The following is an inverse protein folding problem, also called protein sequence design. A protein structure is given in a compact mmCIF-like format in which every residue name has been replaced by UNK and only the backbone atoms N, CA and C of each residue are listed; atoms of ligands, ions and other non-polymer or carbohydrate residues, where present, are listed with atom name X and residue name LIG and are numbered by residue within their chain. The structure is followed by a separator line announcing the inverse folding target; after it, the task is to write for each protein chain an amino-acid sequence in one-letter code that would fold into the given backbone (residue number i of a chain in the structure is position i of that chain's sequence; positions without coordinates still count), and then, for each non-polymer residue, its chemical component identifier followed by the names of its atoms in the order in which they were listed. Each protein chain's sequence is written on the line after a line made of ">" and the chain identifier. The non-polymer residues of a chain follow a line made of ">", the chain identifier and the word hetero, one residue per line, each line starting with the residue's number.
data_IF_674042676138
#
_entry.id   IF_674042676138
#
_cell.length_a   1.000
_cell.length_b   1.000
_cell.length_c   1.000
_cell.angle_alpha   90.00
_cell.angle_beta   90.00
_cell.angle_gamma   90.00
#
_symmetry.space_group_name_H-M   'P 1'
#
loop_
_entity.id
_entity.type
_entity.pdbx_description
1 polymer ?
#
# COMPACT_ATOMS: atom_id res chain seq x y z
N UNK A 1 2.15 27.76 16.85
CA UNK A 1 1.55 26.55 17.66
C UNK A 1 1.22 26.17 17.45
N UNK A 2 1.95 24.58 16.97
CA UNK A 2 1.72 23.69 15.69
C UNK A 2 0.52 22.65 16.68
N UNK A 3 -0.51 22.18 15.78
CA UNK A 3 -1.17 21.42 15.96
C UNK A 3 -0.54 20.32 16.36
N UNK A 4 -0.22 20.12 17.68
CA UNK A 4 0.40 18.94 18.39
C UNK A 4 -0.93 17.90 18.48
N UNK A 5 -0.96 16.94 17.44
CA UNK A 5 -1.72 15.99 16.96
C UNK A 5 -1.31 15.04 18.12
N UNK A 6 -2.29 14.40 18.78
CA UNK A 6 -1.93 13.66 19.89
C UNK A 6 -1.57 12.31 19.43
N UNK A 7 -0.44 11.63 20.42
CA UNK A 7 0.37 10.39 19.42
C UNK A 7 -0.87 9.35 19.67
N UNK A 8 -1.35 9.28 20.34
CA UNK A 8 -2.92 8.50 20.94
C UNK A 8 -3.75 7.84 20.17
N UNK A 9 -3.85 9.75 19.10
CA UNK A 9 -4.58 9.54 17.89
C UNK A 9 -3.67 8.36 16.74
N UNK A 10 -3.00 8.67 16.90
CA UNK A 10 -1.93 8.01 15.29
C UNK A 10 -1.76 6.57 15.72
N UNK A 11 -1.61 6.50 17.27
CA UNK A 11 -1.61 5.01 17.00
C UNK A 11 -3.22 4.30 17.39
N UNK A 12 -4.33 5.14 17.47
CA UNK A 12 -5.48 4.72 17.76
C UNK A 12 -5.77 4.67 16.09
N UNK A 13 -5.78 5.46 15.34
CA UNK A 13 -5.95 5.39 13.76
C UNK A 13 -5.30 3.74 13.35
N UNK A 14 -4.06 3.47 13.33
CA UNK A 14 -3.44 2.88 13.26
C UNK A 14 -3.91 1.49 13.02
N UNK A 15 -4.08 1.54 14.75
CA UNK A 15 -4.93 0.28 15.30
C UNK A 15 -6.07 -0.32 14.54
N UNK A 16 -6.91 1.12 14.40
CA UNK A 16 -8.29 0.91 13.61
C UNK A 16 -7.79 0.17 12.39
N UNK A 17 -6.93 1.10 11.89
CA UNK A 17 -6.60 0.82 10.24
C UNK A 17 -6.13 -0.69 10.30
N UNK A 18 -5.32 -1.56 11.14
CA UNK A 18 -4.91 -2.61 11.12
C UNK A 18 -6.04 -3.82 11.19
N UNK A 19 -6.96 -3.76 12.05
CA UNK A 19 -8.14 -4.74 12.62
C UNK A 19 -9.05 -4.01 11.21
N UNK A 20 -8.87 -3.38 10.92
CA UNK A 20 -9.88 -3.03 9.73
C UNK A 20 -9.18 -4.45 8.65
N UNK A 21 -8.81 -3.50 8.10
CA UNK A 21 -7.75 -4.92 7.02
C UNK A 21 -7.33 -6.35 7.29
N UNK A 22 -7.46 -6.49 8.67
CA UNK A 22 -7.07 -7.68 8.97
C UNK A 22 -8.49 -8.54 9.03
N UNK A 23 -9.37 -8.18 9.28
CA UNK A 23 -10.98 -8.19 9.37
C UNK A 23 -11.46 -8.42 7.70
N UNK A 24 -10.68 -8.03 6.65
CA UNK A 24 -10.89 -7.77 5.44
C UNK A 24 -10.35 -9.19 5.13
N UNK A 25 -8.58 -9.40 5.49
CA UNK A 25 -8.03 -10.59 4.76
C UNK A 25 -9.05 -11.96 5.66
N UNK A 26 -9.46 -11.89 6.92
CA UNK A 26 -10.57 -13.18 7.49
C UNK A 26 -11.34 -13.23 6.79
N UNK A 27 -12.04 -12.35 6.55
CA UNK A 27 -13.21 -12.32 5.72
C UNK A 27 -13.24 -13.14 4.67
N UNK A 28 -12.24 -12.86 3.46
CA UNK A 28 -11.51 -13.43 2.35
C UNK A 28 -11.49 -14.72 2.59
N UNK A 29 -10.56 -15.22 3.27
CA UNK A 29 -10.22 -16.86 3.21
C UNK A 29 -11.29 -17.62 3.97
N UNK A 30 -11.71 -16.88 5.01
CA UNK A 30 -13.08 -17.79 5.54
C UNK A 30 -14.38 -17.96 4.37
N UNK A 31 -14.59 -17.71 3.22
CA UNK A 31 -15.45 -17.70 2.52
C UNK A 31 -14.75 -17.89 0.81
N UNK A 32 -15.02 -19.80 1.07
CA UNK A 32 -14.45 -20.07 -0.29
C UNK A 32 -15.26 -19.87 -1.77
N UNK A 33 -16.55 -19.30 -1.35
CA UNK A 33 -17.44 -19.03 -2.48
C UNK A 33 -16.60 -17.58 -3.11
N UNK A 34 -15.97 -16.99 -2.62
CA UNK A 34 -15.46 -15.30 -2.87
C UNK A 34 -13.74 -15.98 -3.95
N UNK A 35 -13.52 -17.05 -4.38
CA UNK A 35 -12.50 -17.41 -5.17
C UNK A 35 -12.48 -16.65 -6.89
N UNK A 36 -12.78 -15.39 -6.99
CA UNK A 36 -12.37 -14.72 -8.02
C UNK A 36 -10.93 -13.88 -8.23
N UNK A 37 -10.52 -13.86 -9.17
CA UNK A 37 -9.17 -12.94 -9.22
C UNK A 37 -9.48 -12.15 -8.73
N UNK A 38 -10.86 -11.05 -8.44
CA UNK A 38 -11.15 -9.65 -7.89
C UNK A 38 -10.23 -9.83 -6.54
N UNK A 39 -11.32 -10.96 -5.50
CA UNK A 39 -10.69 -11.22 -4.27
C UNK A 39 -9.10 -11.09 -3.90
N UNK A 40 -8.47 -11.88 -4.87
CA UNK A 40 -7.33 -11.98 -4.53
C UNK A 40 -6.29 -11.12 -4.53
N UNK A 41 -6.67 -9.46 -5.42
CA UNK A 41 -6.52 -8.41 -5.39
C UNK A 41 -6.81 -7.46 -4.19
N UNK A 42 -8.45 -7.97 -3.68
CA UNK A 42 -8.46 -7.22 -2.68
C UNK A 42 -7.58 -7.34 -1.43
N UNK A 43 -7.74 -8.74 -1.26
CA UNK A 43 -6.52 -9.17 -0.68
C UNK A 43 -4.97 -8.80 0.12
N UNK A 44 -4.61 -8.77 -1.49
CA UNK A 44 -3.06 -7.91 -1.72
C UNK A 44 -3.35 -6.51 -1.06
N UNK A 45 -4.33 -5.61 -1.40
CA UNK A 45 -4.52 -4.38 -0.89
C UNK A 45 -4.70 -4.24 0.63
N UNK A 46 -5.54 -5.10 1.14
CA UNK A 46 -5.34 -5.02 2.10
C UNK A 46 -4.41 -5.57 3.01
N UNK A 47 -3.52 -6.20 2.57
CA UNK A 47 -2.10 -6.37 3.38
C UNK A 47 -1.07 -5.64 2.97
N UNK A 48 -1.57 -5.16 1.85
CA UNK A 48 -0.45 -3.95 1.72
C UNK A 48 -0.89 -2.67 2.85
N UNK A 49 -1.76 -2.45 3.11
CA UNK A 49 -2.53 -1.57 3.71
C UNK A 49 -2.44 -2.01 5.83
N UNK A 50 -2.18 -3.45 5.63
CA UNK A 50 -1.69 -3.91 7.23
C UNK A 50 -0.62 -3.12 7.55
N UNK A 51 0.79 -3.60 6.11
CA UNK A 51 2.24 -3.33 6.01
C UNK A 51 1.86 -1.26 6.53
N UNK A 52 1.46 -0.88 5.56
CA UNK A 52 1.28 0.76 6.04
C UNK A 52 1.43 0.87 7.48
N UNK A 53 0.33 0.21 8.39
CA UNK A 53 -0.55 0.79 9.37
C UNK A 53 0.78 0.16 11.02
N UNK A 54 1.18 -1.15 10.22
CA UNK A 54 2.31 -1.46 11.41
C UNK A 54 3.86 -0.80 11.25
N UNK A 55 3.81 -0.61 9.55
CA UNK A 55 5.27 0.65 9.66
C UNK A 55 4.86 1.52 10.71
N UNK A 56 3.80 2.41 10.41
CA UNK A 56 3.68 3.77 10.96
C UNK A 56 3.31 3.32 12.90
N UNK A 57 2.66 2.27 12.78
CA UNK A 57 3.18 2.26 14.42
C UNK A 57 4.83 1.78 15.26
N UNK A 58 5.07 0.72 13.96
CA UNK A 58 6.36 0.71 14.69
C UNK A 58 7.48 2.07 14.74
N UNK A 59 6.90 3.42 13.91
CA UNK A 59 8.19 4.33 13.42
C UNK A 59 7.92 4.85 14.90
N UNK A 60 6.46 5.43 15.26
CA UNK A 60 6.02 5.91 16.39
C UNK A 60 6.45 5.74 17.60
N UNK A 61 6.58 4.37 17.74
CA UNK A 61 6.72 3.52 19.09
C UNK A 61 8.47 3.85 19.06
N UNK A 62 9.04 3.48 18.03
CA UNK A 62 10.82 3.46 17.94
C UNK A 62 10.88 5.32 18.23
N UNK A 63 10.58 6.22 17.66
CA UNK A 63 10.40 7.52 18.08
C UNK A 63 10.23 8.00 19.94
N UNK A 64 9.04 6.98 20.11
CA UNK A 64 8.78 7.22 21.34
C UNK A 64 9.80 7.05 22.42
N UNK A 65 10.33 5.32 21.58
CA UNK A 65 11.85 5.14 23.10
C UNK A 65 12.63 5.49 22.92
N UNK A 66 13.35 6.42 21.77
CA UNK A 66 14.22 7.32 21.26
C UNK A 66 14.17 8.55 22.16
N UNK A 67 13.24 9.11 22.54
CA UNK A 67 12.73 10.41 23.33
C UNK A 67 12.82 10.11 24.62
N UNK A 68 12.10 9.26 25.23
CA UNK A 68 11.98 8.86 26.25
C UNK A 68 13.56 8.12 26.94
N UNK A 69 14.49 8.09 26.30
CA UNK A 69 16.21 7.41 26.26
C UNK A 69 15.82 6.11 26.81
N UNK A 70 14.93 5.42 26.90
CA UNK A 70 14.57 3.75 27.22
C UNK A 70 15.66 3.00 25.83
N UNK A 71 15.60 3.49 24.77
CA UNK A 71 16.55 2.82 23.42
C UNK A 71 17.71 3.89 22.98
N UNK A 72 19.05 3.24 23.22
CA UNK A 72 20.41 4.50 22.92
C UNK A 72 20.92 3.75 21.71
N UNK A 73 20.45 3.96 20.81
CA UNK A 73 21.16 3.63 19.35
C UNK A 73 22.37 4.53 19.06
N UNK A 74 23.21 4.19 18.03
CA UNK A 74 23.98 5.00 17.45
C UNK A 74 23.51 5.95 16.74
N UNK A 75 23.99 6.61 16.44
CA UNK A 75 22.60 7.86 14.92
C UNK A 75 23.02 7.19 13.96
N UNK A 76 23.96 6.48 13.57
CA UNK A 76 23.99 5.59 12.09
C UNK A 76 22.62 4.62 11.91
N UNK A 77 22.30 3.68 12.83
CA UNK A 77 22.08 2.89 13.13
C UNK A 77 20.64 3.22 13.17
N UNK A 78 19.94 4.74 13.84
CA UNK A 78 18.33 5.26 13.88
C UNK A 78 18.24 5.46 12.17
N UNK A 79 19.04 6.20 11.78
CA UNK A 79 19.20 7.06 10.35
C UNK A 79 18.65 5.18 9.52
N UNK A 80 19.34 4.50 9.88
CA UNK A 80 18.92 2.87 8.57
C UNK A 80 17.60 2.43 9.25
N UNK A 81 17.21 2.25 10.36
CA UNK A 81 16.04 1.78 11.00
C UNK A 81 15.18 3.13 10.05
N UNK A 82 15.03 4.08 10.35
CA UNK A 82 14.65 5.06 9.90
C UNK A 82 14.06 5.09 8.36
N UNK A 83 15.12 4.86 7.67
CA UNK A 83 15.14 4.84 6.00
C UNK A 83 14.63 3.61 5.55
N UNK A 84 14.70 2.17 6.63
CA UNK A 84 14.20 1.35 6.18
C UNK A 84 12.38 1.11 6.62
N UNK A 85 11.85 2.01 7.26
CA UNK A 85 10.71 1.72 7.27
C UNK A 85 10.14 3.16 6.33
N UNK A 86 10.79 4.04 6.27
CA UNK A 86 10.22 4.82 5.33
C UNK A 86 10.19 4.04 4.08
N UNK A 87 11.09 3.08 3.73
CA UNK A 87 11.22 2.09 2.36
C UNK A 87 9.76 1.30 2.24
N UNK A 88 9.60 0.82 4.08
CA UNK A 88 8.51 -0.07 3.75
C UNK A 88 7.18 0.71 3.66
N UNK A 89 7.07 1.97 4.23
CA UNK A 89 5.84 2.57 4.77
C UNK A 89 5.34 3.06 2.65
N UNK A 90 6.45 3.73 1.95
CA UNK A 90 6.55 3.91 0.46
C UNK A 90 5.74 2.94 -0.49
N UNK A 91 6.54 1.74 -0.19
CA UNK A 91 6.60 0.91 -0.91
C UNK A 91 4.98 0.27 -0.73
N UNK A 92 4.48 0.32 0.67
CA UNK A 92 3.23 -0.20 0.93
C UNK A 92 1.91 0.18 0.05
N UNK A 93 2.47 1.87 0.41
CA UNK A 93 1.35 2.72 -0.50
C UNK A 93 1.49 3.00 -1.45
N UNK A 94 2.21 2.41 -2.49
CA UNK A 94 2.67 2.87 -3.67
C UNK A 94 2.06 1.16 -4.33
N UNK A 95 1.88 0.04 -3.68
CA UNK A 95 1.37 -1.15 -3.90
C UNK A 95 -0.23 -0.97 -3.44
N UNK A 96 -0.87 -0.55 -2.48
CA UNK A 96 -2.17 -0.18 -2.46
C UNK A 96 -2.54 0.54 -3.25
N UNK A 97 -1.85 1.57 -3.89
CA UNK A 97 -2.89 2.22 -5.15
C UNK A 97 -2.69 1.59 -5.95
N UNK A 98 -1.57 1.22 -6.83
CA UNK A 98 -1.44 -0.06 -7.69
C UNK A 98 -2.74 -1.23 -7.81
N UNK A 99 -2.59 -1.58 -6.60
CA UNK A 99 -3.80 -2.58 -6.26
C UNK A 99 -5.09 -2.41 -6.26
N UNK A 100 -5.29 -1.19 -5.97
CA UNK A 100 -6.87 -0.30 -5.98
C UNK A 100 -7.45 0.76 -7.88
N UNK A 101 -6.15 0.48 -8.58
CA UNK A 101 -6.43 0.82 -9.67
C UNK A 101 -6.46 -0.71 -10.54
N UNK A 102 -5.97 -1.82 -10.18
CA UNK A 102 -5.80 -3.23 -10.84
C UNK A 102 -7.41 -3.54 -10.31
N UNK A 103 -7.89 -3.25 -9.16
CA UNK A 103 -9.43 -3.67 -8.81
C UNK A 103 -10.47 -2.88 -10.03
N UNK A 104 -10.19 -1.68 -9.99
CA UNK A 104 -10.96 -1.30 -10.97
C UNK A 104 -11.26 -1.53 -12.16
N UNK A 105 -9.92 -1.65 -13.26
CA UNK A 105 -9.45 -2.21 -14.67
C UNK A 105 -10.27 -3.46 -14.73
N UNK A 106 -9.85 -4.35 -13.71
CA UNK A 106 -10.60 -5.90 -13.39
C UNK A 106 -11.83 -5.64 -13.46
N UNK A 107 -12.79 -5.22 -12.22
CA UNK A 107 -14.21 -4.64 -12.71
C UNK A 107 -14.50 -3.82 -13.94
N UNK A 108 -14.38 -3.01 -14.42
CA UNK A 108 -14.43 -2.41 -15.63
C UNK A 108 -14.43 -3.90 -17.17
N UNK A 109 -13.36 -4.40 -16.70
CA UNK A 109 -13.52 -5.51 -17.88
C UNK A 109 -14.22 -6.30 -17.39
N UNK A 110 -14.35 -6.87 -16.39
CA UNK A 110 -15.84 -7.73 -16.11
C UNK A 110 -17.28 -7.26 -16.71
N UNK A 111 -17.05 -6.08 -16.10
CA UNK A 111 -18.71 -5.21 -16.72
C UNK A 111 -18.79 -4.96 -18.57
N UNK A 112 -18.21 -4.82 -18.95
CA UNK A 112 -18.24 -4.62 -20.40
C UNK A 112 -17.75 -5.86 -21.27
N UNK A 113 -16.79 -6.55 -20.71
CA UNK A 113 -16.36 -7.86 -21.83
C UNK A 113 -16.52 -9.00 -21.02
N UNK A 114 -17.89 -9.50 -20.29
CA UNK A 114 -18.26 -10.41 -19.25
C UNK A 114 -18.34 -11.69 -19.69
N UNK A 115 -18.26 -11.83 -21.24
CA UNK A 115 -18.46 -13.11 -22.14
C UNK A 115 -17.04 -13.67 -22.26
N UNK A 116 -16.25 -12.49 -22.26
CA UNK A 116 -14.73 -12.68 -22.70
C UNK A 116 -13.61 -12.60 -21.39
N UNK A 117 -14.40 -12.21 -20.20
CA UNK A 117 -13.57 -11.94 -18.72
C UNK A 117 -12.69 -13.63 -18.22
N UNK A 118 -13.01 -14.47 -18.35
CA UNK A 118 -12.77 -16.28 -18.29
C UNK A 118 -11.50 -15.66 -19.09
N UNK A 119 -11.89 -15.72 -20.64
CA UNK A 119 -10.41 -15.65 -21.62
C UNK A 119 -9.23 -14.73 -21.14
N UNK A 120 -10.04 -13.69 -21.17
CA UNK A 120 -8.67 -12.39 -20.29
C UNK A 120 -8.02 -12.86 -19.15
N UNK A 121 -8.63 -13.13 -18.01
CA UNK A 121 -8.48 -13.13 -16.32
C UNK A 121 -8.36 -14.63 -16.14
N UNK A 122 -6.83 -15.04 -16.34
CA UNK A 122 -7.02 -15.89 -15.48
C UNK A 122 -6.17 -16.02 -14.05
N UNK A 123 -6.03 -16.87 -13.78
CA UNK A 123 -5.61 -17.11 -12.09
C UNK A 123 -4.16 -17.08 -12.25
N UNK A 124 -2.89 -17.53 -13.19
CA UNK A 124 -2.01 -17.33 -13.55
C UNK A 124 -1.58 -16.08 -13.99
N UNK A 125 -2.68 -14.88 -14.85
CA UNK A 125 -2.19 -13.58 -15.06
C UNK A 125 -2.37 -13.21 -13.77
N UNK A 126 -3.37 -13.09 -13.00
CA UNK A 126 -3.85 -12.38 -11.27
C UNK A 126 -2.54 -12.63 -10.87
N UNK A 127 -1.66 -13.78 -10.57
CA UNK A 127 -0.72 -14.07 -9.58
C UNK A 127 0.55 -13.08 -10.49
N UNK A 128 0.90 -12.79 -11.72
CA UNK A 128 1.93 -12.48 -12.23
C UNK A 128 1.71 -10.71 -11.92
N UNK A 129 0.62 -10.36 -12.37
CA UNK A 129 0.37 -9.01 -11.77
C UNK A 129 0.25 -8.42 -10.47
N UNK A 130 -0.07 -9.27 -9.32
CA UNK A 130 0.16 -9.17 -8.01
C UNK A 130 1.98 -9.20 -7.16
N UNK A 131 2.80 -10.37 -8.41
CA UNK A 131 3.91 -10.85 -8.07
C UNK A 131 4.43 -8.72 -8.58
N UNK A 132 4.28 -8.32 -9.83
CA UNK A 132 4.74 -7.18 -10.71
C UNK A 132 4.70 -6.11 -9.69
N UNK A 133 3.30 -5.94 -9.48
CA UNK A 133 2.88 -4.37 -8.36
C UNK A 133 3.60 -4.54 -6.72
N UNK A 134 3.84 -5.74 -6.26
CA UNK A 134 4.62 -5.76 -5.38
C UNK A 134 6.44 -5.50 -5.39
N UNK A 135 6.70 -6.34 -6.71
CA UNK A 135 8.56 -5.66 -6.78
C UNK A 135 8.12 -4.18 -7.89
N UNK A 136 7.39 -3.73 -8.58
CA UNK A 136 7.63 -2.46 -8.69
C UNK A 136 7.76 -1.53 -7.46
N UNK A 137 6.61 -2.13 -6.83
CA UNK A 137 6.34 -0.43 -6.00
C UNK A 137 7.61 -0.96 -4.73
N UNK A 138 8.51 -1.79 -4.65
CA UNK A 138 9.42 -2.14 -3.61
C UNK A 138 10.75 -1.21 -4.27
N UNK A 139 11.02 -1.27 -5.81
CA UNK A 139 11.72 -1.28 -6.67
C UNK A 139 11.92 -0.08 -6.41
N UNK A 140 10.67 1.16 -7.24
CA UNK A 140 10.47 2.57 -6.95
C UNK A 140 10.44 3.41 -5.44
N UNK A 141 10.03 2.69 -4.50
CA UNK A 141 10.47 3.42 -3.43
C UNK A 141 11.75 3.35 -2.75
N UNK A 142 12.90 2.00 -3.10
CA UNK A 142 14.07 1.89 -2.49
C UNK A 142 14.89 3.45 -3.93
N UNK A 143 14.59 3.51 -4.93
CA UNK A 143 14.87 4.25 -5.62
C UNK A 143 15.19 5.37 -4.96
N UNK A 144 13.21 5.86 -4.36
CA UNK A 144 13.01 7.04 -3.96
C UNK A 144 13.87 7.55 -2.92
N UNK A 145 14.25 6.97 -1.88
CA UNK A 145 14.67 7.09 -0.56
C UNK A 145 16.21 7.00 -0.81
N UNK A 146 16.60 6.46 -1.21
CA UNK A 146 17.98 6.28 -1.67
C UNK A 146 18.44 7.47 -2.61
N UNK A 147 17.59 8.23 -3.51
CA UNK A 147 17.48 9.50 -4.26
C UNK A 147 16.51 10.55 -3.76
N UNK A 148 16.28 10.77 -2.60
CA UNK A 148 15.37 11.73 -2.45
C UNK A 148 15.20 12.90 -2.50
N UNK A 149 16.82 13.69 -2.57
CA UNK A 149 17.53 14.61 -2.91
C UNK A 149 17.10 14.98 -4.37
N UNK A 150 16.61 13.91 -5.34
CA UNK A 150 16.41 14.33 -6.78
C UNK A 150 14.49 14.68 -6.71
N UNK A 151 14.86 16.31 -7.09
CA UNK A 151 13.46 16.05 -7.51
C UNK A 151 12.60 15.67 -8.67
N UNK A 152 13.59 15.34 -9.22
CA UNK A 152 12.83 14.19 -10.30
C UNK A 152 11.95 12.94 -10.03
N UNK A 153 12.47 12.49 -9.05
CA UNK A 153 12.44 11.14 -8.77
C UNK A 153 10.39 11.31 -8.16
N UNK A 154 10.40 12.56 -6.93
CA UNK A 154 9.50 13.13 -6.72
C UNK A 154 8.16 13.43 -7.36
N UNK A 155 9.18 14.10 -8.37
CA UNK A 155 7.73 14.59 -9.45
C UNK A 155 7.24 13.53 -10.54
N UNK A 156 8.21 12.06 -10.62
CA UNK A 156 7.76 10.69 -10.92
C UNK A 156 6.54 10.66 -10.20
N UNK A 157 6.86 9.97 -9.08
CA UNK A 157 5.74 9.62 -7.91
C UNK A 157 4.18 10.18 -7.77
N UNK A 158 4.61 11.75 -7.81
CA UNK A 158 3.59 12.82 -7.72
C UNK A 158 2.67 11.99 -8.98
N UNK A 159 3.58 12.46 -10.37
CA UNK A 159 2.92 11.64 -11.69
C UNK A 159 2.02 10.46 -12.09
N UNK A 160 2.79 9.33 -11.24
CA UNK A 160 2.43 8.60 -10.78
C UNK A 160 0.70 8.52 -10.28
N UNK A 161 0.88 8.94 -9.42
CA UNK A 161 -0.35 9.60 -7.90
C UNK A 161 -1.32 10.02 -8.90
N UNK A 162 -1.19 11.06 -9.43
CA UNK A 162 -2.49 12.11 -10.48
C UNK A 162 -2.73 11.13 -11.36
N UNK A 163 -1.81 10.06 -12.57
CA UNK A 163 -2.00 9.51 -13.15
C UNK A 163 -3.26 7.96 -12.78
N UNK A 164 -2.68 7.49 -11.87
CA UNK A 164 -3.57 6.45 -11.22
C UNK A 164 -4.81 7.26 -10.73
N UNK A 165 -5.09 8.79 -10.21
CA UNK A 165 -6.14 9.25 -9.81
C UNK A 165 -7.13 9.60 -11.38
N UNK A 166 -6.38 9.92 -12.37
CA UNK A 166 -7.04 10.23 -13.73
C UNK A 166 -7.79 9.04 -13.92
N UNK A 167 -7.15 7.65 -14.01
CA UNK A 167 -7.21 6.72 -14.36
C UNK A 167 -9.01 6.15 -13.75
N UNK A 168 -8.57 6.26 -12.38
CA UNK A 168 -9.72 5.95 -11.55
C UNK A 168 -10.69 6.70 -11.70
N UNK A 169 -10.32 8.30 -11.83
CA UNK A 169 -11.43 8.95 -12.43
C UNK A 169 -12.60 8.33 -13.72
N UNK A 170 -11.60 8.16 -15.13
CA UNK A 170 -12.22 7.82 -16.24
C UNK A 170 -12.62 6.40 -16.09
N UNK A 171 -12.42 5.33 -15.42
CA UNK A 171 -12.93 4.39 -15.11
C UNK A 171 -14.63 4.68 -14.23
N UNK A 172 -14.27 5.49 -13.57
CA UNK A 172 -15.68 5.47 -12.53
C UNK A 172 -16.69 6.32 -13.47
N UNK A 173 -16.22 7.61 -14.21
CA UNK A 173 -17.54 8.08 -15.24
C UNK A 173 -18.05 7.46 -16.18
N UNK A 174 -16.88 6.11 -16.50
CA UNK A 174 -17.69 5.13 -17.77
C UNK A 174 -18.46 3.96 -17.48
N UNK A 175 -18.42 3.33 -16.00
CA UNK A 175 -19.22 2.55 -15.63
C UNK A 175 -20.62 3.01 -15.40
#
# INVERSE_FOLDING_TARGET
>A
QGLDIPNELFLALGLVSLVENLLVVAAILKNRNLHSPTYYFICCLAVSDMLVSISNLAEMLFVLLLEHGVLVMRPSIVRHMDNVIDMLICSSVVSSLSFLGVIAVDRYITIFYALRYHSIMTLQRAVVTMASVWLASTISSTILITYYHSHTILLCLIGFFLFMLVLMLVLYIHM
#
